data_IF_406532883179
#
_entry.id   IF_406532883179
#
_cell.length_a   1.000
_cell.length_b   1.000
_cell.length_c   1.000
_cell.angle_alpha   90.00
_cell.angle_beta   90.00
_cell.angle_gamma   90.00
#
_symmetry.space_group_name_H-M   'P 1'
#
loop_
_entity.id
_entity.type
_entity.pdbx_description
1 polymer ?
#
# COMPACT_ATOMS: atom_id res chain seq x y z
N UNK A 1 -21.96 3.81 -2.54
CA UNK A 1 -21.65 4.78 -1.81
C UNK A 1 -19.66 4.91 -1.98
N UNK A 2 -19.31 6.71 -1.76
CA UNK A 2 -17.90 6.40 -2.07
C UNK A 2 -17.32 5.29 -1.00
N UNK A 3 -17.58 4.46 0.45
CA UNK A 3 -17.15 3.61 1.18
C UNK A 3 -16.97 2.54 0.38
N UNK A 4 -18.05 2.10 -0.12
CA UNK A 4 -18.13 0.96 -1.16
C UNK A 4 -17.12 0.94 -2.01
N UNK A 5 -17.38 1.95 -2.97
CA UNK A 5 -15.69 1.86 -3.81
C UNK A 5 -14.53 1.62 -3.01
N UNK A 6 -14.49 2.52 -2.41
CA UNK A 6 -13.08 2.12 -1.26
C UNK A 6 -12.81 0.51 -1.06
N UNK A 7 -13.69 -0.24 -0.40
CA UNK A 7 -13.85 -1.47 -0.54
C UNK A 7 -13.78 -2.56 -1.67
N UNK A 8 -13.90 -2.14 -2.72
CA UNK A 8 -13.85 -2.31 -3.97
C UNK A 8 -12.29 -2.42 -4.61
N UNK A 9 -11.79 -1.38 -3.80
CA UNK A 9 -10.55 -1.13 -4.61
C UNK A 9 -10.00 -2.03 -3.46
N UNK A 10 -9.86 -2.10 -2.34
CA UNK A 10 -8.82 -2.93 -1.29
C UNK A 10 -9.09 -4.83 -1.36
N UNK A 11 -10.25 -4.84 -2.08
CA UNK A 11 -10.23 -6.15 -2.72
C UNK A 11 -9.64 -6.28 -4.17
N UNK A 12 -9.84 -5.29 -4.93
CA UNK A 12 -9.09 -5.47 -6.16
C UNK A 12 -7.34 -5.54 -5.86
N UNK A 13 -6.90 -4.78 -4.96
CA UNK A 13 -5.59 -4.89 -4.74
C UNK A 13 -5.06 -6.19 -3.86
N UNK A 14 -6.23 -7.01 -2.97
CA UNK A 14 -5.23 -8.05 -2.16
C UNK A 14 -5.39 -9.16 -3.67
N UNK A 15 -6.65 -9.13 -4.37
CA UNK A 15 -6.76 -10.00 -5.68
C UNK A 15 -5.15 -9.24 -6.71
N UNK A 16 -4.29 -8.35 -6.24
CA UNK A 16 -3.51 -8.25 -7.29
C UNK A 16 -3.41 -7.83 -9.01
N UNK A 17 -5.25 -7.40 -8.99
CA UNK A 17 -5.74 -6.74 -10.29
C UNK A 17 -5.32 -5.69 -10.23
N UNK A 18 -5.00 -4.59 -9.35
CA UNK A 18 -4.31 -3.37 -9.21
C UNK A 18 -3.22 -3.19 -8.52
N UNK A 19 -1.93 -2.24 -8.48
CA UNK A 19 -1.92 -1.33 -9.34
C UNK A 19 -1.16 -1.87 -10.85
N UNK A 20 -1.93 -1.96 -11.96
CA UNK A 20 -1.54 -2.38 -13.26
C UNK A 20 -1.45 -0.97 -14.77
N UNK A 21 -0.48 -0.58 -14.72
CA UNK A 21 -0.86 -0.19 -15.89
C UNK A 21 -1.76 -0.26 -17.12
N UNK A 22 -2.53 1.08 -17.39
CA UNK A 22 -3.41 0.83 -18.36
C UNK A 22 -3.51 0.25 -19.77
N UNK A 23 -2.56 0.24 -20.02
CA UNK A 23 -2.16 -0.82 -21.55
C UNK A 23 -1.59 -2.34 -21.48
N UNK A 24 -2.11 -3.01 -19.77
CA UNK A 24 -1.77 -4.23 -19.70
C UNK A 24 -2.76 -4.80 -19.17
N UNK A 25 -4.19 -4.83 -19.74
CA UNK A 25 -4.95 -5.07 -19.64
C UNK A 25 -5.45 -6.08 -20.47
N UNK A 26 -6.12 -7.64 -20.28
CA UNK A 26 -5.62 -7.50 -18.96
C UNK A 26 -4.50 -8.30 -18.36
N UNK A 27 -4.28 -8.12 -17.14
CA UNK A 27 -3.19 -8.32 -16.54
C UNK A 27 -2.09 -9.52 -16.76
N UNK A 28 -1.47 -9.97 -16.92
CA UNK A 28 -1.01 -10.75 -16.80
C UNK A 28 -0.74 -11.80 -15.37
N UNK A 29 -0.48 -13.47 -15.55
CA UNK A 29 -0.72 -14.18 -14.60
C UNK A 29 0.54 -13.59 -13.14
N UNK A 30 1.71 -13.43 -14.29
CA UNK A 30 2.94 -13.09 -13.19
C UNK A 30 2.71 -11.68 -12.82
N UNK A 31 2.14 -10.62 -13.44
CA UNK A 31 1.75 -9.35 -12.71
C UNK A 31 1.20 -9.46 -11.09
N UNK A 32 0.10 -10.15 -11.88
CA UNK A 32 -0.81 -10.52 -10.46
C UNK A 32 -0.19 -11.10 -9.64
N UNK A 33 0.73 -12.14 -9.25
CA UNK A 33 1.28 -12.64 -8.56
C UNK A 33 2.19 -11.92 -8.40
N UNK A 34 2.96 -10.99 -8.49
CA UNK A 34 3.83 -10.27 -7.91
C UNK A 34 3.30 -8.72 -6.68
N UNK A 35 2.13 -8.52 -8.15
CA UNK A 35 1.21 -7.51 -6.90
C UNK A 35 0.34 -8.49 -5.66
N UNK A 36 -0.20 -9.66 -5.61
CA UNK A 36 -0.33 -10.43 -4.67
C UNK A 36 0.60 -10.35 -3.62
N UNK A 37 2.08 -10.36 -3.90
CA UNK A 37 3.30 -10.90 -2.60
C UNK A 37 3.48 -8.90 -1.99
N UNK A 38 3.58 -8.34 -3.21
CA UNK A 38 3.94 -6.50 -2.73
C UNK A 38 2.45 -6.62 -1.82
N UNK A 39 1.16 -6.74 -1.77
CA UNK A 39 0.32 -6.46 -1.05
C UNK A 39 0.41 -7.05 0.27
N UNK A 40 0.47 -7.96 0.10
CA UNK A 40 1.13 -8.82 1.70
C UNK A 40 2.35 -8.64 1.98
N UNK A 41 3.10 -8.31 1.44
CA UNK A 41 4.45 -7.47 2.27
C UNK A 41 4.06 -5.99 3.00
N UNK A 42 3.47 -5.11 2.62
CA UNK A 42 2.57 -4.05 2.70
C UNK A 42 1.93 -4.22 4.20
N UNK A 43 0.83 -5.36 4.05
CA UNK A 43 -0.32 -5.39 4.86
C UNK A 43 0.40 -6.36 6.48
N UNK A 44 1.58 -7.37 5.99
CA UNK A 44 2.09 -7.73 7.07
C UNK A 44 3.02 -7.14 8.10
N UNK A 45 4.10 -5.98 6.68
CA UNK A 45 4.38 -5.46 7.69
C UNK A 45 3.63 -4.21 8.34
N UNK A 46 2.54 -3.73 7.95
CA UNK A 46 1.62 -2.51 8.31
C UNK A 46 1.13 -2.75 9.60
N UNK A 47 1.08 -4.27 10.28
CA UNK A 47 0.56 -4.91 11.84
C UNK A 47 1.55 -4.15 12.80
N UNK A 48 3.42 -4.60 12.24
CA UNK A 48 4.00 -4.22 12.87
C UNK A 48 4.93 -2.52 12.91
N UNK A 49 4.35 -2.14 11.51
CA UNK A 49 4.88 -0.63 11.73
C UNK A 49 3.90 0.61 12.34
N UNK A 50 2.56 -0.36 12.42
CA UNK A 50 1.54 0.86 13.39
C UNK A 50 1.82 0.51 14.92
N UNK A 51 2.74 -0.62 15.27
CA UNK A 51 2.95 -0.54 16.93
C UNK A 51 4.82 0.63 16.59
N UNK A 52 5.54 0.64 15.52
CA UNK A 52 6.57 1.43 15.59
C UNK A 52 6.84 2.38 15.08
N UNK A 53 5.62 3.45 14.94
CA UNK A 53 5.73 4.68 14.38
C UNK A 53 5.10 5.66 15.28
N UNK A 54 4.80 5.49 16.37
CA UNK A 54 4.54 6.49 17.62
C UNK A 54 6.29 7.23 18.02
N UNK A 55 7.02 6.77 17.37
CA UNK A 55 8.43 7.19 17.87
C UNK A 55 9.48 8.59 17.33
N UNK A 56 8.99 9.00 16.31
CA UNK A 56 10.30 10.13 15.70
C UNK A 56 8.96 11.38 14.92
N UNK A 57 8.57 12.46 16.12
CA UNK A 57 8.79 13.59 15.31
C UNK A 57 9.90 14.62 15.72
N UNK A 58 10.57 14.81 15.05
CA UNK A 58 11.96 15.16 15.30
C UNK A 58 11.41 16.41 14.62
N UNK A 59 11.64 17.85 14.94
CA UNK A 59 11.25 18.71 14.81
C UNK A 59 12.30 19.80 16.04
N UNK A 60 12.72 21.04 15.49
CA UNK A 60 13.79 21.48 14.75
C UNK A 60 15.23 22.29 15.42
N UNK A 61 16.10 22.16 14.86
CA UNK A 61 17.37 23.29 15.92
C UNK A 61 16.64 24.55 15.48
N UNK A 62 16.82 24.92 16.77
CA UNK A 62 16.83 26.69 17.07
C UNK A 62 18.02 27.15 17.08
N UNK A 63 17.73 28.48 16.47
CA UNK A 63 18.75 29.48 15.81
C UNK A 63 20.03 29.80 17.47
N UNK A 64 21.31 29.93 16.57
CA UNK A 64 22.42 30.81 16.90
C UNK A 64 22.78 31.80 16.46
N UNK A 65 22.29 33.32 16.57
CA UNK A 65 22.79 34.26 16.27
C UNK A 65 22.98 35.27 17.63
#
# INVERSE_FOLDING_TARGET
TRAEVHAQLVEAQADGLVPVPKNDYPPSADTIARNKELYAIQHHQSASDTASSTGNVTAPRAASD
#
